data_IF_681650081249
#
_entry.id   IF_681650081249
#
_cell.length_a   1.000
_cell.length_b   1.000
_cell.length_c   1.000
_cell.angle_alpha   90.00
_cell.angle_beta   90.00
_cell.angle_gamma   90.00
#
_symmetry.space_group_name_H-M   'P 1'
#
loop_
_entity.id
_entity.type
_entity.pdbx_description
1 polymer ?
#
# COMPACT_ATOMS: atom_id res chain seq x y z
N UNK A 1 -9.80 21.28 -4.23
CA UNK A 1 -9.64 19.18 -3.39
C UNK A 1 -8.78 18.45 -4.71
N UNK A 2 -8.09 17.98 -4.27
CA UNK A 2 -6.98 17.17 -4.68
C UNK A 2 -7.48 15.46 -5.15
N UNK A 3 -6.78 15.41 -5.99
CA UNK A 3 -6.93 14.07 -6.69
C UNK A 3 -5.84 13.17 -5.71
N UNK A 4 -5.65 12.08 -5.05
CA UNK A 4 -4.91 11.39 -4.36
C UNK A 4 -4.54 9.93 -5.06
N UNK A 5 -3.60 9.76 -5.23
CA UNK A 5 -2.57 8.87 -5.89
C UNK A 5 -1.97 7.61 -4.47
N UNK A 6 -2.49 7.02 -4.00
CA UNK A 6 -2.20 5.53 -3.09
C UNK A 6 -1.05 4.67 -4.03
N UNK A 7 0.09 4.86 -3.41
CA UNK A 7 1.74 4.46 -4.71
C UNK A 7 2.41 3.26 -3.77
N UNK A 8 2.12 2.09 -4.36
CA UNK A 8 3.57 1.06 -4.17
C UNK A 8 4.38 1.37 -5.19
N UNK A 9 5.75 1.04 -4.86
CA UNK A 9 6.94 0.87 -5.08
C UNK A 9 7.02 -0.35 -5.98
N UNK A 10 7.20 -1.68 -5.06
CA UNK A 10 7.41 -2.75 -6.00
C UNK A 10 6.18 -3.39 -6.35
N UNK A 11 6.45 -3.92 -7.86
CA UNK A 11 5.58 -4.56 -8.42
C UNK A 11 4.94 -3.08 -9.49
N UNK A 12 5.06 -1.90 -8.85
CA UNK A 12 4.73 -0.85 -9.31
C UNK A 12 5.77 0.36 -10.37
N UNK A 13 6.40 0.67 -9.36
CA UNK A 13 7.58 1.33 -10.08
C UNK A 13 8.72 0.69 -10.37
N UNK A 14 8.91 -0.68 -10.10
CA UNK A 14 9.99 -1.38 -10.63
C UNK A 14 8.88 -3.18 -10.99
N UNK A 15 9.55 -3.53 -11.64
CA UNK A 15 9.34 -5.00 -12.03
C UNK A 15 10.09 -6.12 -11.48
N UNK A 16 10.09 -7.36 -11.39
CA UNK A 16 10.60 -8.80 -11.57
C UNK A 16 11.72 -8.56 -12.50
N UNK A 17 11.95 -8.32 -13.76
CA UNK A 17 12.42 -8.66 -14.70
C UNK A 17 13.77 -8.62 -14.33
N UNK A 18 14.81 -9.42 -15.35
CA UNK A 18 16.40 -10.14 -14.94
C UNK A 18 16.93 -8.27 -14.87
N UNK A 19 16.54 -7.46 -15.73
CA UNK A 19 17.17 -5.91 -15.88
C UNK A 19 16.55 -4.85 -15.20
N UNK A 20 15.83 -4.89 -14.49
CA UNK A 20 15.21 -4.19 -13.04
C UNK A 20 16.21 -4.04 -12.34
N UNK A 21 16.97 -2.84 -11.49
CA UNK A 21 16.84 -2.56 -10.54
C UNK A 21 16.88 -2.74 -9.50
N UNK A 22 17.41 -3.84 -8.92
CA UNK A 22 17.58 -4.11 -7.51
C UNK A 22 17.32 -2.63 -6.39
N UNK A 23 15.64 -3.09 -5.68
CA UNK A 23 15.57 -1.35 -5.26
C UNK A 23 15.64 -0.59 -5.89
N UNK A 24 15.35 -0.15 -6.86
CA UNK A 24 15.33 1.05 -8.14
C UNK A 24 13.67 1.30 -8.52
N UNK A 25 13.91 2.87 -9.22
CA UNK A 25 12.65 2.94 -9.71
C UNK A 25 12.91 3.19 -11.52
N UNK A 26 12.16 2.74 -12.23
CA UNK A 26 12.46 2.42 -13.48
C UNK A 26 11.77 3.54 -14.09
N UNK A 27 12.59 4.21 -14.55
CA UNK A 27 12.26 5.88 -15.47
C UNK A 27 11.08 5.77 -16.62
N UNK A 28 10.70 4.46 -16.93
CA UNK A 28 9.79 4.42 -17.64
C UNK A 28 8.63 4.11 -17.18
N UNK A 29 8.46 3.02 -15.96
CA UNK A 29 7.57 3.61 -14.98
C UNK A 29 6.98 4.65 -14.19
N UNK A 30 8.28 5.18 -14.14
CA UNK A 30 7.68 6.70 -13.68
C UNK A 30 7.31 7.78 -14.08
N UNK A 31 7.78 7.59 -15.65
CA UNK A 31 6.93 8.41 -16.18
C UNK A 31 5.77 8.42 -16.64
N UNK A 32 5.30 7.11 -16.68
CA UNK A 32 3.51 6.82 -16.27
C UNK A 32 2.95 7.15 -15.45
N UNK A 33 3.63 7.73 -14.15
CA UNK A 33 2.96 8.14 -12.96
C UNK A 33 3.07 9.68 -13.42
N UNK A 34 4.12 10.31 -14.43
CA UNK A 34 3.98 11.66 -14.69
C UNK A 34 2.65 12.10 -15.29
N UNK A 35 2.58 11.10 -16.64
CA UNK A 35 1.83 11.28 -17.17
C UNK A 35 0.13 11.44 -16.90
N UNK A 36 -0.50 10.32 -15.78
CA UNK A 36 -1.09 10.26 -14.88
C UNK A 36 -1.63 11.61 -14.13
N UNK A 37 -0.78 12.25 -13.60
CA UNK A 37 -0.44 13.82 -12.98
C UNK A 37 -1.18 14.86 -13.89
N UNK A 38 -0.24 14.43 -14.40
CA UNK A 38 -0.30 15.69 -16.06
C UNK A 38 -1.47 15.49 -16.64
N UNK A 39 -2.68 13.98 -16.83
CA UNK A 39 -3.65 14.20 -17.43
C UNK A 39 -4.67 15.21 -16.34
N UNK A 40 -4.49 14.51 -14.74
CA UNK A 40 -5.61 14.82 -13.99
C UNK A 40 -5.18 16.27 -13.97
N UNK A 41 -4.45 17.00 -14.01
CA UNK A 41 -3.51 18.28 -13.73
C UNK A 41 -4.65 19.22 -14.85
N UNK A 42 -4.71 18.78 -16.16
CA UNK A 42 -5.76 19.23 -17.20
C UNK A 42 -7.03 20.98 -16.67
N UNK A 43 -7.79 20.16 -15.83
CA UNK A 43 -8.62 20.68 -14.95
C UNK A 43 -8.50 22.16 -13.63
N UNK A 44 -7.06 21.92 -13.40
CA UNK A 44 -6.61 22.92 -12.44
C UNK A 44 -6.40 21.95 -11.35
N UNK A 45 -6.94 21.11 -11.40
CA UNK A 45 -6.98 20.16 -10.20
C UNK A 45 -5.78 19.36 -9.74
N UNK A 46 -4.74 18.90 -8.61
CA UNK A 46 -3.88 18.61 -8.47
C UNK A 46 -4.21 17.00 -8.08
N UNK A 47 -2.81 16.74 -8.28
CA UNK A 47 -2.42 14.85 -8.15
C UNK A 47 -1.36 14.81 -7.22
N UNK A 48 -1.89 14.52 -5.65
CA UNK A 48 -0.93 14.34 -4.89
C UNK A 48 -1.04 12.89 -4.44
N UNK A 49 0.28 12.47 -4.35
CA UNK A 49 1.21 11.17 -4.07
C UNK A 49 0.89 10.60 -2.79
N UNK A 50 0.39 9.59 -2.28
CA UNK A 50 0.33 9.15 -1.34
C UNK A 50 1.25 7.92 -0.79
N UNK A 51 2.35 7.55 -0.15
CA UNK A 51 3.30 5.96 0.19
C UNK A 51 2.69 5.62 0.55
N UNK A 52 2.18 4.09 0.18
CA UNK A 52 1.56 2.87 0.28
C UNK A 52 2.38 2.03 0.34
N UNK A 53 3.34 1.75 -0.43
CA UNK A 53 4.18 0.99 -0.16
C UNK A 53 5.43 0.93 1.31
N UNK A 54 5.53 -0.88 1.36
CA UNK A 54 6.80 -1.32 2.11
C UNK A 54 7.84 -0.61 2.47
N UNK A 55 8.40 0.71 1.57
CA UNK A 55 9.62 1.72 1.19
C UNK A 55 9.25 2.67 2.56
N UNK A 56 8.15 2.60 2.74
CA UNK A 56 7.73 3.69 4.34
C UNK A 56 8.40 3.58 5.14
N UNK A 57 8.70 1.97 5.52
CA UNK A 57 9.54 1.28 7.04
C UNK A 57 10.46 1.84 7.30
N UNK A 58 11.28 2.42 5.91
CA UNK A 58 12.88 3.02 5.92
C UNK A 58 13.21 4.27 5.64
N UNK A 59 13.66 5.11 6.17
CA UNK A 59 13.83 6.66 5.92
C UNK A 59 14.67 6.92 4.99
N UNK A 60 15.54 5.94 4.40
CA UNK A 60 16.67 5.98 3.25
C UNK A 60 15.75 5.86 2.36
N UNK A 61 14.48 4.77 2.26
CA UNK A 61 14.08 4.92 0.94
C UNK A 61 13.45 5.84 0.57
N UNK A 62 12.60 6.31 1.41
CA UNK A 62 11.80 7.22 1.80
C UNK A 62 12.31 8.59 1.18
N UNK A 63 13.57 9.04 1.65
CA UNK A 63 13.90 10.05 1.31
C UNK A 63 14.62 9.84 -0.36
N UNK A 64 14.67 9.05 -0.34
CA UNK A 64 15.79 8.86 -2.43
C UNK A 64 14.02 8.07 -3.08
N UNK A 65 13.02 8.00 -2.53
CA UNK A 65 11.70 7.99 -3.02
C UNK A 65 11.56 9.31 -3.49
N UNK A 66 11.13 9.89 -2.37
CA UNK A 66 10.63 11.53 -2.05
C UNK A 66 11.47 12.47 -3.01
N UNK A 67 12.55 12.26 -3.26
CA UNK A 67 13.53 12.87 -3.88
C UNK A 67 13.26 12.78 -5.38
N UNK A 68 13.27 11.35 -5.66
CA UNK A 68 12.77 10.87 -7.17
C UNK A 68 11.88 11.13 -7.45
N UNK A 69 10.61 11.24 -6.53
CA UNK A 69 8.90 11.60 -6.86
C UNK A 69 9.19 13.38 -7.68
N UNK A 70 10.09 14.26 -6.44
CA UNK A 70 10.01 15.52 -6.25
C UNK A 70 10.58 15.95 -7.96
N UNK A 71 11.92 15.20 -7.89
CA UNK A 71 12.71 15.52 -9.42
C UNK A 71 11.62 15.58 -10.50
N UNK A 72 10.86 14.38 -10.65
CA UNK A 72 9.86 14.25 -11.82
C UNK A 72 8.69 15.62 -11.91
N UNK A 73 8.74 16.54 -10.56
CA UNK A 73 7.51 17.13 -10.68
C UNK A 73 6.28 16.80 -9.79
N UNK A 74 6.31 15.70 -9.10
CA UNK A 74 5.14 15.16 -8.28
C UNK A 74 5.59 15.41 -7.10
N UNK A 75 3.99 15.83 -6.50
CA UNK A 75 3.67 16.26 -4.98
C UNK A 75 3.90 15.09 -4.49
N UNK A 76 4.65 14.91 -3.39
CA UNK A 76 4.10 14.00 -2.39
C UNK A 76 3.42 14.22 -1.32
N UNK A 77 2.54 13.91 -0.86
CA UNK A 77 1.75 14.34 0.86
C UNK A 77 1.58 13.74 1.73
N UNK A 78 2.69 12.85 1.64
CA UNK A 78 3.04 11.92 2.71
C UNK A 78 3.31 10.20 2.39
N UNK A 79 2.93 9.82 4.08
CA UNK A 79 2.78 8.42 3.40
C UNK A 79 1.71 7.59 4.47
N UNK A 80 1.26 6.15 4.34
CA UNK A 80 0.28 5.70 4.95
C UNK A 80 1.35 5.21 6.76
N UNK A 81 0.62 4.84 7.61
CA UNK A 81 1.19 4.36 9.10
C UNK A 81 1.80 3.42 8.72
N UNK A 82 3.01 3.72 9.02
CA UNK A 82 4.46 2.45 8.90
C UNK A 82 4.20 0.91 9.75
N UNK A 83 3.43 1.14 10.71
CA UNK A 83 2.61 0.22 11.89
C UNK A 83 1.47 -0.43 11.41
N UNK A 84 0.74 -0.19 10.35
CA UNK A 84 -0.38 -0.77 9.60
C UNK A 84 -0.11 -1.63 8.02
N UNK A 85 -0.95 -2.53 8.39
CA UNK A 85 -1.43 -2.97 7.30
C UNK A 85 -1.72 -2.31 6.19
N UNK A 86 -1.40 -2.42 4.97
CA UNK A 86 -1.61 -1.69 3.99
C UNK A 86 -2.80 -0.93 3.38
N UNK A 87 -4.30 -2.39 3.69
CA UNK A 87 -5.60 -1.78 3.46
C UNK A 87 -5.85 -0.58 4.66
N UNK A 88 -5.60 -0.96 5.91
CA UNK A 88 -5.61 -0.21 7.19
C UNK A 88 -4.94 0.85 7.06
N UNK A 89 -3.97 1.08 6.37
CA UNK A 89 -3.64 2.38 6.72
C UNK A 89 -3.93 3.18 5.58
N UNK A 90 -4.68 2.76 4.59
CA UNK A 90 -5.20 3.79 3.37
C UNK A 90 -6.19 4.03 4.27
N UNK A 91 -6.90 2.88 4.80
CA UNK A 91 -8.88 3.72 5.24
C UNK A 91 -8.42 4.58 6.60
N UNK A 92 -7.58 4.42 7.00
CA UNK A 92 -7.31 5.47 8.43
C UNK A 92 -7.06 6.55 7.60
N UNK A 93 -6.02 6.88 6.57
CA UNK A 93 -5.58 8.16 5.56
C UNK A 93 -6.55 8.81 5.09
N UNK A 94 -7.23 7.59 4.26
CA UNK A 94 -8.69 8.51 3.51
C UNK A 94 -9.96 9.21 4.91
N UNK A 95 -10.04 8.33 5.89
CA UNK A 95 -10.74 8.80 6.96
C UNK A 95 -10.45 10.40 7.52
N UNK A 96 -9.09 10.21 7.92
CA UNK A 96 -8.19 11.23 7.88
C UNK A 96 -8.84 12.54 6.79
N UNK A 97 -7.91 12.54 5.82
CA UNK A 97 -8.10 13.97 4.63
C UNK A 97 -9.19 13.55 3.97
N UNK A 98 -10.44 13.01 3.94
CA UNK A 98 -11.56 12.56 3.25
C UNK A 98 -11.70 13.82 2.28
N UNK A 99 -11.78 14.58 3.53
CA UNK A 99 -13.25 16.19 3.25
C UNK A 99 -12.59 16.65 2.45
N UNK A 100 -11.16 17.00 1.83
CA UNK A 100 -10.52 17.61 1.03
C UNK A 100 -10.19 17.18 -0.53
N UNK A 101 -10.10 15.48 -0.40
CA UNK A 101 -10.02 14.85 -1.50
C UNK A 101 -11.20 14.33 -2.45
N UNK A 102 -10.94 15.14 -3.89
CA UNK A 102 -11.99 15.04 -4.64
C UNK A 102 -12.26 13.41 -5.21
N UNK A 103 -11.09 12.45 -5.61
CA UNK A 103 -11.25 11.37 -5.92
C UNK A 103 -9.34 10.71 -5.37
N UNK A 104 -10.01 9.54 -5.94
CA UNK A 104 -8.65 8.89 -5.70
C UNK A 104 -8.29 7.29 -6.32
N UNK A 105 -7.35 7.07 -6.00
CA UNK A 105 -6.89 5.77 -6.65
C UNK A 105 -5.44 5.08 -6.05
N UNK A 106 -5.86 3.78 -6.04
CA UNK A 106 -4.46 2.99 -5.79
C UNK A 106 -4.02 2.63 -6.47
N UNK A 107 -2.61 1.84 -6.68
CA UNK A 107 -1.76 1.23 -7.77
C UNK A 107 -1.36 0.30 -7.26
N UNK A 108 -1.04 -0.83 -7.13
CA UNK A 108 -0.55 -2.06 -5.98
C UNK A 108 -0.70 -3.04 -7.05
N UNK A 109 0.46 -3.85 -6.66
CA UNK A 109 0.42 -5.51 -7.06
C UNK A 109 -0.36 -6.52 -6.60
N UNK A 110 -0.38 -6.23 -5.23
CA UNK A 110 -0.80 -6.97 -4.45
C UNK A 110 -2.70 -7.00 -4.66
N UNK A 111 -3.23 -8.00 -3.92
CA UNK A 111 -4.49 -7.87 -4.74
C UNK A 111 -5.62 -7.56 -3.34
N UNK A 112 -5.47 -5.87 -3.03
CA UNK A 112 -6.09 -5.16 -2.05
C UNK A 112 -7.27 -5.51 -1.89
N UNK A 113 -8.17 -5.67 -2.89
CA UNK A 113 -9.78 -5.60 -3.42
C UNK A 113 -9.77 -6.63 -2.70
N UNK A 114 -9.41 -7.68 -2.89
CA UNK A 114 -9.31 -9.62 -2.81
C UNK A 114 -9.93 -9.90 -1.13
N UNK A 115 -8.31 -9.00 -0.90
CA UNK A 115 -8.03 -8.40 0.86
C UNK A 115 -9.73 -8.09 1.66
N UNK A 116 -10.39 -6.61 1.11
CA UNK A 116 -11.28 -6.22 1.22
C UNK A 116 -12.03 -6.50 1.63
N UNK A 117 -12.71 -7.71 0.37
CA UNK A 117 -13.81 -8.48 0.20
C UNK A 117 -13.33 -9.59 1.78
N UNK A 118 -12.80 -10.01 1.81
CA UNK A 118 -13.00 -11.20 3.13
C UNK A 118 -12.72 -10.91 4.13
N UNK A 119 -12.32 -9.26 4.63
CA UNK A 119 -12.63 -8.50 5.62
C UNK A 119 -14.16 -8.39 5.87
N UNK A 120 -14.75 -7.68 4.92
CA UNK A 120 -16.09 -7.07 4.76
C UNK A 120 -16.68 -9.14 5.03
N UNK A 121 -16.41 -9.89 4.07
CA UNK A 121 -17.14 -11.16 4.77
C UNK A 121 -17.16 -11.38 6.06
N UNK A 122 -16.30 -11.54 6.68
CA UNK A 122 -15.44 -11.95 8.31
C UNK A 122 -16.50 -11.22 9.06
N UNK A 123 -16.68 -9.82 8.72
CA UNK A 123 -17.04 -8.40 9.66
C UNK A 123 -18.64 -9.16 9.41
N UNK A 124 -19.44 -10.20 8.93
CA UNK A 124 -20.67 -10.43 9.12
C UNK A 124 -21.49 -9.03 8.06
N UNK A 125 -20.69 -8.16 7.35
CA UNK A 125 -21.50 -7.56 6.95
C UNK A 125 -21.95 -7.46 5.61
N UNK A 126 -23.46 -6.64 5.26
CA UNK A 126 -24.02 -6.59 3.74
C UNK A 126 -23.39 -6.09 3.15
N UNK A 127 -23.65 -6.79 2.70
CA UNK A 127 -22.48 -6.13 0.75
C UNK A 127 -22.30 -4.64 0.13
N UNK A 128 -23.62 -3.89 1.11
CA UNK A 128 -23.32 -2.84 0.08
C UNK A 128 -22.84 -1.45 1.51
N UNK A 129 -21.44 -1.48 0.12
CA UNK A 129 -20.85 -0.49 0.53
C UNK A 129 -19.47 -0.45 1.52
N UNK A 130 -19.09 -2.03 1.98
CA UNK A 130 -17.84 -1.78 2.89
C UNK A 130 -16.54 -1.85 1.78
N UNK A 131 -16.68 -2.53 0.68
CA UNK A 131 -15.69 -2.20 -0.42
C UNK A 131 -14.72 -1.27 -0.70
N UNK A 132 -13.91 -0.87 -0.27
CA UNK A 132 -13.37 0.52 -0.14
C UNK A 132 -12.70 0.33 -1.39
N UNK A 133 -12.00 -0.21 -1.88
CA UNK A 133 -11.03 -0.51 -3.64
C UNK A 133 -11.80 -0.67 -4.37
N UNK A 134 -13.65 -0.93 -4.28
CA UNK A 134 -14.23 -1.28 -5.35
C UNK A 134 -13.87 0.07 -6.12
N UNK A 135 -14.15 0.42 -7.78
CA UNK A 135 -13.94 1.81 -8.40
C UNK A 135 -12.59 2.32 -7.92
N UNK A 136 -11.67 2.02 -6.89
CA UNK A 136 -10.44 2.96 -6.40
C UNK A 136 -8.97 1.91 -7.10
N UNK A 137 -9.45 1.18 -7.20
CA UNK A 137 -8.21 -0.21 -7.40
C UNK A 137 -7.80 -0.26 -8.71
N UNK A 138 -6.33 -0.17 -9.31
CA UNK A 138 -5.33 -0.42 -10.31
C UNK A 138 -4.69 -1.93 -10.11
N UNK A 139 -4.84 -2.87 -9.97
CA UNK A 139 -3.84 -4.18 -9.94
C UNK A 139 -3.11 -4.48 -10.72
N UNK A 140 -1.50 -3.96 -10.89
CA UNK A 140 -0.40 -4.44 -11.45
C UNK A 140 -0.13 -5.46 -11.44
N UNK A 141 0.86 -5.76 -12.99
CA UNK A 141 1.39 -7.28 -12.88
C UNK A 141 2.63 -7.11 -12.09
N UNK A 142 3.53 -7.73 -11.28
CA UNK A 142 4.55 -7.61 -10.19
C UNK A 142 5.95 -8.16 -11.65
N UNK A 143 5.63 -8.60 -12.33
CA UNK A 143 6.51 -9.49 -13.35
C UNK A 143 6.65 -7.63 -14.48
N UNK A 144 5.84 -6.72 -14.93
CA UNK A 144 6.17 -5.83 -15.53
C UNK A 144 5.87 -4.45 -14.52
N UNK A 145 5.44 -4.27 -14.15
CA UNK A 145 5.21 -3.09 -13.21
C UNK A 145 4.01 -2.61 -13.47
N UNK A 146 4.18 -1.10 -13.27
CA UNK A 146 2.68 -0.33 -13.70
C UNK A 146 2.83 -0.05 -15.60
N UNK A 147 1.94 -0.64 -15.94
CA UNK A 147 1.46 -0.96 -18.01
C UNK A 147 0.82 0.68 -17.83
N UNK A 148 0.65 0.61 -19.84
CA UNK A 148 0.12 2.28 -20.16
C UNK A 148 -1.26 1.81 -20.22
N UNK A 149 -1.78 0.55 -20.06
CA UNK A 149 -3.22 0.46 -19.61
C UNK A 149 -3.71 0.52 -18.06
N UNK A 150 -2.77 0.24 -17.52
CA UNK A 150 -3.07 0.20 -15.87
C UNK A 150 -2.79 2.33 -15.63
N UNK A 151 -2.36 2.62 -16.63
CA UNK A 151 -2.16 4.28 -16.25
C UNK A 151 -3.59 5.05 -16.82
N UNK A 152 -3.64 4.38 -17.75
CA UNK A 152 -4.87 5.06 -18.54
C UNK A 152 -6.24 4.31 -17.67
N UNK A 153 -6.55 3.45 -16.91
CA UNK A 153 -7.39 3.14 -15.91
C UNK A 153 -7.30 3.86 -14.92
N UNK A 154 -6.50 4.12 -14.00
CA UNK A 154 -6.11 5.36 -13.02
C UNK A 154 -6.35 6.72 -13.58
N UNK A 155 -6.18 6.89 -14.80
CA UNK A 155 -6.44 8.35 -15.23
C UNK A 155 -7.88 8.19 -14.98
N UNK A 156 -9.04 7.22 -15.49
CA UNK A 156 -10.60 7.19 -16.11
C UNK A 156 -10.93 7.23 -14.49
N UNK A 157 -10.56 6.29 -13.47
CA UNK A 157 -11.17 6.17 -12.25
C UNK A 157 -11.03 7.77 -11.83
N UNK A 158 -10.12 8.30 -11.40
CA UNK A 158 -9.47 9.48 -10.75
C UNK A 158 -10.33 10.63 -11.08
N UNK A 159 -10.91 10.77 -12.79
CA UNK A 159 -11.28 11.84 -13.35
C UNK A 159 -12.85 11.42 -12.89
N UNK A 160 -13.43 10.09 -12.48
CA UNK A 160 -14.39 9.91 -12.04
C UNK A 160 -15.14 10.56 -11.44
N UNK A 161 -16.30 11.01 -10.52
CA UNK A 161 -17.13 11.55 -9.56
C UNK A 161 -16.47 10.09 -8.31
N UNK A 162 -16.17 10.49 -7.07
CA UNK A 162 -15.88 9.65 -5.84
C UNK A 162 -18.07 9.38 -5.42
N UNK A 163 -18.03 8.37 -5.97
CA UNK A 163 -19.73 7.88 -5.75
C UNK A 163 -19.85 7.91 -3.80
N UNK A 164 -20.67 7.73 -3.73
CA UNK A 164 -20.93 7.79 -2.61
C UNK A 164 -20.34 7.81 -1.21
N UNK A 165 -18.91 9.14 -1.65
CA UNK A 165 -17.75 9.06 -0.46
C UNK A 165 -18.41 9.37 0.38
N UNK A 166 -19.96 10.13 0.78
CA UNK A 166 -20.06 10.34 2.37
C UNK A 166 -20.15 9.33 3.29
N UNK A 167 -21.27 8.58 2.46
CA UNK A 167 -21.25 7.47 3.29
C UNK A 167 -19.78 6.20 3.17
N UNK A 168 -19.31 6.22 2.43
CA UNK A 168 -18.12 5.52 2.24
C UNK A 168 -17.05 5.77 3.53
N UNK A 169 -16.76 7.11 3.78
CA UNK A 169 -16.31 8.03 4.96
C UNK A 169 -16.92 7.74 6.03
N UNK A 170 -18.38 7.89 6.16
CA UNK A 170 -18.78 7.10 7.60
C UNK A 170 -18.34 5.98 8.14
N UNK A 171 -18.91 5.21 7.01
CA UNK A 171 -18.13 3.49 6.95
C UNK A 171 -16.94 3.52 7.38
N UNK A 172 -15.86 4.04 6.94
CA UNK A 172 -14.49 4.10 7.46
C UNK A 172 -14.24 4.63 8.84
N UNK A 173 -15.03 5.57 8.98
CA UNK A 173 -14.68 6.26 10.39
C UNK A 173 -15.31 5.20 11.64
N UNK A 174 -16.09 4.57 10.68
CA UNK A 174 -16.92 3.75 12.11
C UNK A 174 -16.24 2.42 11.68
N UNK A 175 -15.48 1.91 10.93
CA UNK A 175 -14.34 0.66 10.89
C UNK A 175 -13.47 0.86 12.16
N UNK A 176 -12.91 2.26 11.81
CA UNK A 176 -11.55 2.97 12.78
C UNK A 176 -11.72 3.05 13.97
N UNK A 177 -13.21 3.49 14.55
CA UNK A 177 -13.69 3.92 15.81
C UNK A 177 -13.72 2.12 16.76
N UNK A 178 -14.43 1.19 15.81
CA UNK A 178 -13.84 -0.25 16.45
C UNK A 178 -12.45 -0.09 17.04
N UNK A 179 -12.23 -0.25 18.29
CA UNK A 179 -11.41 -1.10 18.82
C UNK A 179 -10.41 -2.01 17.76
N UNK A 180 -9.70 -2.04 17.95
CA UNK A 180 -8.52 -2.83 17.16
C UNK A 180 -8.64 -4.15 18.42
N UNK A 181 -10.21 -4.83 18.61
CA UNK A 181 -9.69 -6.06 19.64
C UNK A 181 -8.59 -6.74 19.43
N UNK A 182 -7.52 -6.34 20.30
CA UNK A 182 -6.11 -7.40 20.10
C UNK A 182 -6.68 -8.69 19.48
N UNK A 183 -6.11 -8.95 18.15
CA UNK A 183 -6.20 -10.02 17.42
C UNK A 183 -6.47 -10.96 18.45
N UNK A 184 -7.28 -12.06 18.55
CA UNK A 184 -7.10 -13.21 19.42
C UNK A 184 -5.48 -14.02 19.81
N UNK A 185 -4.95 -13.73 20.28
CA UNK A 185 -3.38 -13.64 20.50
C UNK A 185 -3.58 -15.07 20.53
N UNK A 186 -3.59 -15.67 19.43
CA UNK A 186 -3.08 -17.27 19.23
C UNK A 186 -1.43 -16.68 19.32
N UNK A 187 -0.89 -16.97 20.26
CA UNK A 187 0.08 -17.52 20.57
C UNK A 187 0.63 -18.05 19.53
N UNK A 188 1.27 -17.65 18.35
CA UNK A 188 2.03 -18.70 17.47
C UNK A 188 3.03 -19.29 18.27
N UNK A 189 3.30 -20.46 18.06
CA UNK A 189 3.99 -21.18 18.67
C UNK A 189 5.45 -20.66 18.40
N UNK A 190 6.37 -20.64 20.00
CA UNK A 190 7.32 -20.27 19.75
C UNK A 190 8.05 -21.07 18.61
N UNK A 191 9.25 -20.16 17.70
CA UNK A 191 9.81 -20.48 16.84
C UNK A 191 10.85 -20.84 17.17
N UNK A 192 11.75 -22.29 16.91
CA UNK A 192 12.90 -22.30 17.10
C UNK A 192 13.88 -22.58 15.80
N UNK A 193 15.24 -21.66 15.85
CA UNK A 193 16.21 -21.88 14.87
C UNK A 193 16.80 -23.15 14.53
N UNK A 194 16.63 -23.73 13.68
CA UNK A 194 17.29 -25.29 13.07
C UNK A 194 18.68 -25.41 13.44
N UNK A 195 18.96 -23.78 13.07
CA UNK A 195 20.70 -23.63 13.12
C UNK A 195 21.09 -23.43 14.33
N UNK A 196 20.77 -22.68 15.57
CA UNK A 196 21.39 -22.72 16.58
C UNK A 196 20.91 -23.13 17.95
N UNK A 197 19.38 -23.72 17.49
CA UNK A 197 18.74 -24.01 18.66
C UNK A 197 18.17 -22.95 19.04
N UNK A 198 18.31 -21.60 19.17
CA UNK A 198 17.63 -20.25 19.77
C UNK A 198 16.03 -20.90 19.78
N UNK A 199 15.35 -20.80 21.23
CA UNK A 199 13.43 -20.80 21.30
C UNK A 199 13.44 -18.99 21.24
N UNK A 200 12.93 -18.74 20.60
CA UNK A 200 12.17 -17.20 19.84
C UNK A 200 10.83 -17.15 19.95
N UNK A 201 10.21 -16.17 20.37
CA UNK A 201 8.47 -15.62 20.95
C UNK A 201 7.69 -16.04 19.70
N UNK A 202 8.37 -14.73 18.91
CA UNK A 202 7.62 -14.79 17.73
C UNK A 202 8.43 -14.24 16.62
N UNK A 203 8.08 -14.09 15.55
CA UNK A 203 8.47 -13.35 14.17
C UNK A 203 9.02 -12.00 14.27
N UNK A 204 9.35 -11.14 15.27
CA UNK A 204 10.05 -10.09 15.54
C UNK A 204 11.16 -10.81 16.35
N UNK A 205 11.24 -11.83 17.08
CA UNK A 205 12.16 -11.88 17.85
C UNK A 205 13.24 -12.75 16.77
N UNK A 206 12.70 -13.45 15.70
CA UNK A 206 13.25 -14.03 14.44
C UNK A 206 14.19 -13.47 13.40
N UNK A 207 13.30 -12.31 13.57
CA UNK A 207 14.08 -10.76 12.87
C UNK A 207 15.21 -10.61 12.95
N UNK A 208 14.93 -10.17 14.24
CA UNK A 208 16.34 -9.57 15.19
C UNK A 208 17.41 -10.48 15.46
N UNK A 209 17.13 -12.06 15.67
CA UNK A 209 18.14 -13.03 15.50
C UNK A 209 19.02 -12.95 14.20
N UNK A 210 18.12 -13.15 13.14
CA UNK A 210 18.95 -13.16 11.63
C UNK A 210 19.76 -11.82 11.77
N UNK A 211 19.29 -10.74 11.80
CA UNK A 211 20.18 -9.34 11.76
C UNK A 211 21.32 -9.66 12.93
N UNK A 212 21.27 -10.17 14.09
CA UNK A 212 22.39 -10.43 14.77
C UNK A 212 23.06 -11.86 14.88
N UNK A 213 22.71 -12.61 13.70
CA UNK A 213 23.91 -13.65 13.40
C UNK A 213 24.23 -13.86 11.80
N UNK A 214 23.82 -12.80 11.11
CA UNK A 214 24.05 -12.22 9.84
C UNK A 214 23.65 -12.99 9.38
N UNK A 215 22.34 -13.49 9.44
CA UNK A 215 21.37 -13.80 8.74
C UNK A 215 20.97 -14.63 7.37
N UNK A 216 21.77 -15.01 6.88
CA UNK A 216 21.48 -15.82 5.90
C UNK A 216 21.22 -17.31 5.48
N UNK A 217 21.36 -17.55 6.21
CA UNK A 217 21.04 -19.24 6.70
C UNK A 217 19.92 -19.79 7.98
N UNK A 218 19.43 -18.49 8.44
CA UNK A 218 18.45 -18.50 10.09
C UNK A 218 17.58 -19.64 9.04
N UNK A 219 16.57 -20.78 9.14
CA UNK A 219 15.60 -21.38 9.16
C UNK A 219 14.73 -21.74 10.23
N UNK A 220 13.42 -20.84 10.48
CA UNK A 220 12.71 -21.12 11.74
C UNK A 220 11.64 -22.30 11.66
N UNK A 221 11.55 -23.54 12.74
CA UNK A 221 10.77 -24.51 12.71
C UNK A 221 9.53 -24.17 13.98
N UNK A 222 8.39 -24.42 14.02
CA UNK A 222 7.29 -24.29 15.27
C UNK A 222 7.67 -25.80 16.56
N UNK A 223 8.40 -24.75 17.17
CA UNK A 223 8.68 -25.75 18.40
C UNK A 223 7.75 -26.21 18.79
N UNK A 224 7.31 -27.45 18.93
CA UNK A 224 5.95 -28.56 19.06
C UNK A 224 6.22 -29.20 20.67
#
# INVERSE_FOLDING_TARGET
MAHILFLDVDGVLNSTQPDSPSLGIEPMLLQLIVDIAGAVGRDGSELQVVISSDWRRSISLMTKLSETLSHAGLSVQGSIPAELPKQQGIRQWIAQHGKVVKNWVVLDDFDLKGLDDLDCELAGASVDGRCIFEGHFVKTDETIGLSQADAQKAVRLLLTDWANKAVQLEHMNVALAVPLQAAPTSASPPLLCNECGALLRDSSEARTHMEVTGGEHCMFSAAG
#
